data_IF_648015867798
#
_entry.id   IF_648015867798
#
_cell.length_a   1.000
_cell.length_b   1.000
_cell.length_c   1.000
_cell.angle_alpha   90.00
_cell.angle_beta   90.00
_cell.angle_gamma   90.00
#
_symmetry.space_group_name_H-M   'P 1'
#
loop_
_entity.id
_entity.type
_entity.pdbx_description
1 polymer ?
#
# COMPACT_ATOMS: atom_id res chain seq x y z
N UNK A 1 14.43 0.08 -34.41
CA UNK A 1 13.37 -0.96 -34.12
C UNK A 1 14.05 -0.79 -32.40
N UNK A 2 13.32 0.16 -31.61
CA UNK A 2 13.26 0.02 -30.09
C UNK A 2 12.91 -1.03 -29.86
N UNK A 3 14.51 -1.58 -28.91
CA UNK A 3 13.98 -2.84 -28.12
C UNK A 3 12.96 -1.90 -27.16
N UNK A 4 12.23 -3.23 -26.55
CA UNK A 4 10.91 -2.90 -25.71
C UNK A 4 11.78 -3.12 -24.26
N UNK A 5 12.15 -1.24 -23.59
CA UNK A 5 12.67 -1.30 -22.66
C UNK A 5 12.51 -2.45 -21.33
N UNK A 6 12.81 -3.47 -21.17
CA UNK A 6 12.40 -4.29 -20.19
C UNK A 6 13.45 -3.65 -18.85
N UNK A 7 12.20 -2.47 -17.97
CA UNK A 7 12.43 -2.47 -17.02
C UNK A 7 12.10 -3.75 -16.86
N UNK A 8 12.91 -4.37 -16.05
CA UNK A 8 13.24 -5.71 -14.75
C UNK A 8 12.85 -4.67 -13.95
N UNK A 9 10.91 -4.47 -13.29
CA UNK A 9 10.57 -4.34 -12.12
C UNK A 9 11.68 -5.16 -10.91
N UNK A 10 12.56 -4.37 -10.67
CA UNK A 10 13.32 -5.13 -9.00
C UNK A 10 12.68 -5.02 -8.64
N UNK A 11 12.96 -5.67 -7.46
CA UNK A 11 12.28 -6.33 -6.37
C UNK A 11 12.30 -5.23 -5.50
N UNK A 12 13.14 -4.75 -4.86
CA UNK A 12 13.28 -3.55 -4.48
C UNK A 12 12.68 -2.45 -4.81
N UNK A 13 12.89 -2.10 -6.17
CA UNK A 13 11.57 -1.14 -6.76
C UNK A 13 9.98 -1.25 -6.24
N UNK A 14 9.61 -2.92 -6.49
CA UNK A 14 8.02 -2.83 -5.81
C UNK A 14 8.15 -2.65 -4.76
N UNK A 15 8.57 -3.00 -4.18
CA UNK A 15 8.96 -2.99 -2.25
C UNK A 15 8.46 -1.48 -1.72
N UNK A 16 9.95 -0.55 -2.57
CA UNK A 16 9.67 0.67 -2.12
C UNK A 16 8.31 1.58 -2.72
N UNK A 17 7.61 1.53 -4.20
CA UNK A 17 6.18 1.42 -4.08
C UNK A 17 5.17 0.93 -3.62
N UNK A 18 5.27 -0.22 -2.96
CA UNK A 18 4.19 -0.74 -1.97
C UNK A 18 4.38 0.00 -0.39
N UNK A 19 5.55 0.23 -0.05
CA UNK A 19 5.77 1.55 1.05
C UNK A 19 4.89 2.68 0.72
N UNK A 20 5.67 3.47 -0.32
CA UNK A 20 4.98 4.66 -0.80
C UNK A 20 3.32 4.84 -0.87
N UNK A 21 2.84 3.64 -1.62
CA UNK A 21 1.00 3.14 -1.27
C UNK A 21 0.73 3.30 -0.71
N UNK A 22 1.29 2.51 0.74
CA UNK A 22 0.86 2.18 2.11
C UNK A 22 0.54 3.30 2.15
N UNK A 23 1.77 4.59 2.40
CA UNK A 23 1.13 5.99 2.76
C UNK A 23 0.93 6.86 2.10
N UNK A 24 0.45 6.57 1.06
CA UNK A 24 0.02 7.89 0.41
C UNK A 24 -1.59 7.61 0.24
N UNK A 25 -2.02 5.76 0.61
CA UNK A 25 -3.27 5.43 0.52
C UNK A 25 -4.01 6.24 1.99
N UNK A 26 -5.53 7.16 1.55
CA UNK A 26 -5.98 7.30 3.08
C UNK A 26 -6.95 6.33 3.49
N UNK A 27 -6.39 6.57 5.16
CA UNK A 27 -7.16 5.06 5.57
C UNK A 27 -8.33 5.79 6.35
N UNK A 28 -9.21 6.29 5.63
CA UNK A 28 -10.89 6.57 5.76
C UNK A 28 -11.69 5.24 6.13
N UNK A 29 -12.55 5.31 7.01
CA UNK A 29 -12.94 4.19 7.48
C UNK A 29 -14.39 4.31 6.34
N UNK A 30 -14.45 5.03 5.91
CA UNK A 30 -15.40 5.19 3.96
C UNK A 30 -15.03 4.25 3.09
N UNK A 31 -14.03 4.20 3.06
CA UNK A 31 -12.85 3.31 2.14
C UNK A 31 -12.87 1.72 2.46
N UNK A 32 -13.37 1.56 3.57
CA UNK A 32 -12.84 0.11 4.15
C UNK A 32 -13.65 -1.59 3.35
N UNK A 33 -14.92 -0.90 3.44
CA UNK A 33 -15.82 -1.46 2.53
C UNK A 33 -15.55 -2.17 1.46
N UNK A 34 -15.18 -1.30 0.69
CA UNK A 34 -15.16 -1.04 -0.66
C UNK A 34 -13.89 -1.30 -1.41
N UNK A 35 -12.69 -1.23 -1.12
CA UNK A 35 -11.51 -1.10 -1.08
C UNK A 35 -10.60 -2.23 0.27
N UNK A 36 -10.23 -3.47 -0.64
CA UNK A 36 -9.32 -4.51 0.14
C UNK A 36 -8.03 -3.71 0.27
N UNK A 37 -7.51 -2.38 -0.44
CA UNK A 37 -6.68 -1.88 0.17
C UNK A 37 -6.11 -1.59 1.44
N UNK A 38 -7.11 -1.01 1.90
CA UNK A 38 -7.21 -0.55 3.23
C UNK A 38 -7.41 -1.75 4.47
N UNK A 39 -7.57 -2.89 4.42
CA UNK A 39 -7.38 -4.38 5.35
C UNK A 39 -5.97 -4.61 4.95
N UNK A 40 -5.30 -4.81 3.83
CA UNK A 40 -4.37 -5.23 3.84
C UNK A 40 -3.20 -4.37 4.02
N UNK A 41 -2.95 -2.88 3.96
CA UNK A 41 -2.23 -1.38 4.37
C UNK A 41 -2.40 -1.98 6.21
N UNK A 42 -3.49 -2.38 6.56
CA UNK A 42 -3.33 -2.10 8.11
C UNK A 42 -2.79 -3.66 8.20
N UNK A 43 -3.19 -4.85 8.22
CA UNK A 43 -2.15 -6.00 8.41
C UNK A 43 -0.67 -5.80 8.30
N UNK A 44 -0.28 -5.68 6.93
CA UNK A 44 1.11 -4.94 6.50
C UNK A 44 1.85 -4.19 7.61
N UNK A 45 0.93 -3.34 8.25
CA UNK A 45 1.22 -2.59 9.11
C UNK A 45 1.75 -2.98 10.82
N UNK A 46 0.54 -4.22 11.21
CA UNK A 46 0.67 -4.79 12.10
C UNK A 46 2.06 -5.48 11.81
N UNK A 47 2.08 -6.22 10.46
CA UNK A 47 3.24 -7.32 10.67
C UNK A 47 4.40 -6.52 10.94
N UNK A 48 4.71 -5.51 10.43
CA UNK A 48 5.78 -4.38 10.20
C UNK A 48 6.40 -4.41 11.41
N UNK A 49 5.03 -4.04 12.60
CA UNK A 49 5.25 -3.94 13.75
C UNK A 49 5.57 -5.16 14.31
N UNK A 50 5.22 -6.06 14.14
CA UNK A 50 4.74 -6.85 15.39
C UNK A 50 5.76 -7.73 15.06
N UNK A 51 5.89 -8.66 13.70
CA UNK A 51 6.37 -9.85 13.27
C UNK A 51 8.05 -9.86 14.08
N UNK A 52 8.97 -8.91 13.69
CA UNK A 52 10.13 -8.49 13.90
C UNK A 52 10.42 -9.04 15.25
N UNK A 53 9.66 -8.43 16.73
CA UNK A 53 9.73 -8.89 18.31
C UNK A 53 9.25 -10.38 18.06
N UNK A 54 8.23 -10.72 17.29
CA UNK A 54 7.47 -12.22 17.03
C UNK A 54 8.98 -12.86 16.98
N UNK A 55 9.42 -12.96 15.95
CA UNK A 55 10.76 -13.23 15.44
C UNK A 55 12.22 -13.49 16.39
N UNK A 56 12.23 -12.53 17.39
CA UNK A 56 13.06 -12.73 18.08
C UNK A 56 12.74 -13.22 19.03
N UNK A 57 11.51 -12.88 19.73
CA UNK A 57 11.06 -13.63 21.04
C UNK A 57 11.33 -15.34 20.93
N UNK A 58 10.59 -15.70 19.51
CA UNK A 58 10.72 -17.11 19.06
C UNK A 58 12.48 -17.55 18.85
N UNK A 59 13.27 -16.92 18.43
CA UNK A 59 14.33 -17.23 18.86
C UNK A 59 15.25 -17.74 19.68
N UNK A 60 15.17 -16.44 20.84
CA UNK A 60 15.52 -16.10 22.24
C UNK A 60 14.79 -17.60 23.05
N UNK A 61 13.19 -17.88 22.63
CA UNK A 61 12.94 -18.60 23.62
C UNK A 61 13.12 -20.15 23.87
N UNK A 62 13.66 -20.12 21.80
CA UNK A 62 14.23 -22.07 21.89
C UNK A 62 15.52 -22.00 22.29
N UNK A 63 16.49 -20.99 22.10
CA UNK A 63 17.53 -21.01 22.39
C UNK A 63 17.72 -21.08 24.26
N UNK A 64 17.14 -20.53 24.87
CA UNK A 64 16.81 -20.72 25.99
C UNK A 64 16.32 -22.13 26.52
N UNK A 65 15.53 -22.55 26.29
CA UNK A 65 14.86 -24.20 25.98
C UNK A 65 15.50 -25.24 25.68
N UNK A 66 16.78 -25.15 24.76
CA UNK A 66 17.96 -25.83 24.51
C UNK A 66 17.06 -26.50 23.51
N UNK A 67 15.74 -26.01 22.76
CA UNK A 67 15.36 -26.69 21.18
C UNK A 67 16.52 -26.11 20.42
N UNK A 68 16.00 -27.16 19.26
CA UNK A 68 16.51 -27.20 18.07
C UNK A 68 16.46 -25.79 17.58
N UNK A 69 17.68 -25.19 16.48
CA UNK A 69 17.64 -23.80 16.31
C UNK A 69 17.22 -24.29 14.67
N UNK A 70 16.84 -25.17 14.27
CA UNK A 70 16.90 -25.18 12.22
C UNK A 70 15.42 -24.99 12.74
N UNK A 71 14.50 -25.20 13.17
CA UNK A 71 12.93 -25.32 13.20
C UNK A 71 12.81 -23.17 13.63
N UNK A 72 13.25 -23.05 14.79
CA UNK A 72 13.28 -21.72 15.53
C UNK A 72 13.92 -20.73 14.44
N UNK A 73 14.56 -20.73 13.82
CA UNK A 73 15.35 -19.79 12.57
C UNK A 73 14.30 -20.24 11.49
N UNK A 74 13.75 -20.98 10.58
CA UNK A 74 12.53 -21.28 9.96
C UNK A 74 11.55 -20.57 10.04
N UNK A 75 10.66 -20.76 11.51
CA UNK A 75 9.84 -20.06 11.62
C UNK A 75 10.06 -18.46 11.91
N UNK A 76 11.05 -17.97 12.62
CA UNK A 76 11.39 -16.17 12.16
C UNK A 76 11.67 -15.87 11.31
N UNK A 77 12.05 -16.39 9.93
CA UNK A 77 12.37 -16.17 9.14
C UNK A 77 10.86 -16.37 8.22
N UNK A 78 10.37 -16.90 8.67
CA UNK A 78 8.98 -17.09 7.72
C UNK A 78 7.97 -15.62 8.70
N UNK A 79 8.10 -15.41 10.10
CA UNK A 79 7.45 -14.52 10.30
C UNK A 79 7.98 -13.01 9.85
N UNK A 80 9.14 -12.80 9.20
CA UNK A 80 9.60 -11.76 8.66
C UNK A 80 9.12 -11.08 7.02
N UNK A 81 8.80 -12.87 6.56
CA UNK A 81 8.47 -12.61 4.83
C UNK A 81 7.53 -12.26 4.64
N UNK A 82 6.34 -12.25 5.83
CA UNK A 82 4.66 -11.93 6.19
C UNK A 82 4.94 -10.19 5.73
N UNK A 83 5.57 -9.24 6.48
CA UNK A 83 5.64 -7.75 6.33
C UNK A 83 6.16 -7.82 4.56
N UNK A 84 6.97 -8.24 4.18
CA UNK A 84 7.44 -8.46 2.94
C UNK A 84 6.72 -8.83 1.57
N UNK A 85 6.15 -9.91 1.70
CA UNK A 85 4.98 -9.94 1.08
C UNK A 85 4.22 -8.88 0.49
N UNK A 86 3.46 -8.66 1.97
CA UNK A 86 2.32 -7.29 2.06
C UNK A 86 2.65 -6.40 1.14
N UNK A 87 4.18 -5.94 1.43
CA UNK A 87 4.46 -4.67 0.71
C UNK A 87 4.43 -4.97 -0.50
N UNK A 88 4.86 -5.87 -1.20
CA UNK A 88 5.23 -6.46 -2.27
C UNK A 88 4.13 -6.63 -2.90
N UNK A 89 3.17 -7.38 -2.42
CA UNK A 89 1.51 -7.26 -3.33
C UNK A 89 1.41 -5.98 -3.11
N UNK A 90 1.33 -4.75 -2.26
CA UNK A 90 1.27 -3.56 -2.66
C UNK A 90 1.70 -2.43 -3.97
N UNK A 91 2.59 -3.14 -3.89
CA UNK A 91 3.69 -2.46 -4.74
C UNK A 91 3.20 -3.13 -5.81
N UNK A 92 2.99 -4.29 -6.30
CA UNK A 92 2.47 -4.67 -7.41
C UNK A 92 0.72 -4.07 -7.76
N UNK A 93 0.10 -4.07 -6.59
CA UNK A 93 -1.42 -3.35 -7.20
C UNK A 93 -0.94 -1.95 -7.41
N UNK A 94 0.07 -1.16 -7.06
CA UNK A 94 0.14 0.35 -6.93
C UNK A 94 0.37 0.64 -8.74
N UNK A 95 0.87 -0.45 -9.41
CA UNK A 95 0.93 -0.19 -10.56
C UNK A 95 0.12 -0.91 -12.00
N UNK A 96 -1.17 -1.37 -11.11
CA UNK A 96 -2.26 -2.12 -12.01
C UNK A 96 -3.02 -1.34 -12.37
N UNK A 97 -3.48 -0.82 -13.75
CA UNK A 97 -4.40 -0.13 -13.98
C UNK A 97 -5.33 -0.26 -13.95
N UNK A 98 -6.40 0.64 -13.27
CA UNK A 98 -7.73 1.12 -12.49
C UNK A 98 -8.83 0.29 -13.79
N UNK A 99 -9.51 -0.65 -13.03
CA UNK A 99 -10.83 -1.73 -13.82
C UNK A 99 -11.72 -0.51 -14.01
N UNK A 100 -12.63 -1.10 -15.45
CA UNK A 100 -13.33 0.10 -15.76
C UNK A 100 -14.53 1.01 -14.80
N UNK A 101 -14.94 -0.08 -13.95
CA UNK A 101 -15.93 0.19 -12.93
C UNK A 101 -15.54 1.42 -12.00
N UNK A 102 -14.00 1.38 -12.06
CA UNK A 102 -13.68 2.55 -10.92
C UNK A 102 -13.08 3.98 -11.67
N UNK A 103 -13.01 3.62 -13.00
CA UNK A 103 -12.28 4.43 -14.09
C UNK A 103 -13.15 5.84 -14.05
N UNK A 104 -14.48 5.64 -14.07
CA UNK A 104 -15.30 6.48 -14.47
C UNK A 104 -15.34 7.29 -12.75
N UNK A 105 -15.97 6.69 -11.99
CA UNK A 105 -15.42 7.41 -10.49
C UNK A 105 -14.57 8.16 -10.17
N UNK A 106 -13.38 7.83 -10.60
CA UNK A 106 -11.78 8.61 -10.46
C UNK A 106 -11.84 9.51 -11.47
N UNK A 107 -12.15 9.62 -12.85
CA UNK A 107 -12.46 11.12 -13.36
C UNK A 107 -13.49 12.02 -13.06
N UNK A 108 -14.24 11.45 -12.18
CA UNK A 108 -15.35 11.92 -11.25
C UNK A 108 -15.19 12.78 -10.56
N UNK A 109 -13.91 12.65 -9.46
CA UNK A 109 -13.47 12.94 -8.09
C UNK A 109 -12.44 14.03 -8.99
N UNK A 110 -11.62 13.53 -9.74
CA UNK A 110 -10.82 14.24 -10.09
C UNK A 110 -11.57 15.71 -11.13
N UNK A 111 -12.37 15.56 -11.36
CA UNK A 111 -13.10 16.68 -12.03
C UNK A 111 -13.85 17.91 -10.73
N UNK A 112 -14.52 17.29 -9.66
CA UNK A 112 -14.57 17.62 -8.75
C UNK A 112 -13.66 18.33 -8.30
N UNK A 113 -12.20 17.50 -7.86
CA UNK A 113 -11.31 18.22 -7.44
C UNK A 113 -10.50 20.13 -7.76
N UNK A 114 -10.87 19.52 -9.95
CA UNK A 114 -10.61 20.98 -10.42
C UNK A 114 -11.00 22.21 -10.76
N UNK A 115 -12.76 21.94 -10.02
CA UNK A 115 -13.66 22.72 -9.44
C UNK A 115 -13.71 23.24 -9.05
N UNK A 116 -12.82 22.24 -7.45
CA UNK A 116 -12.58 23.00 -6.26
C UNK A 116 -11.04 23.92 -6.38
N UNK A 117 -10.56 24.17 -7.48
CA UNK A 117 -9.38 24.76 -7.16
C UNK A 117 -7.88 24.08 -7.53
N UNK A 118 -7.99 22.81 -7.45
CA UNK A 118 -6.83 22.26 -7.51
C UNK A 118 -6.12 21.69 -8.58
N UNK A 119 -4.45 22.51 -8.46
CA UNK A 119 -4.38 22.04 -9.78
C UNK A 119 -3.92 20.58 -9.86
N UNK A 120 -4.40 20.04 -10.70
CA UNK A 120 -3.90 18.21 -11.02
C UNK A 120 -3.24 17.86 -12.25
N UNK A 121 -2.38 17.48 -12.09
CA UNK A 121 -1.29 17.06 -12.86
C UNK A 121 -1.91 16.27 -14.23
N UNK A 122 -1.69 16.16 -14.96
CA UNK A 122 -2.53 15.69 -16.06
C UNK A 122 -2.29 14.20 -16.16
N UNK A 123 -3.14 13.08 -16.52
CA UNK A 123 -2.97 11.72 -16.50
C UNK A 123 -2.71 11.46 -17.84
N UNK A 124 -1.09 11.00 -17.45
CA UNK A 124 -0.33 10.27 -18.96
C UNK A 124 -0.85 8.96 -18.88
N UNK A 125 -1.57 8.28 -20.08
CA UNK A 125 -1.85 6.94 -20.32
C UNK A 125 -3.12 6.13 -19.55
N UNK A 126 -3.16 5.13 -19.18
CA UNK A 126 -4.21 4.33 -18.10
C UNK A 126 -3.77 4.96 -17.08
N UNK A 127 -4.46 5.10 -15.94
CA UNK A 127 -4.55 5.50 -14.42
C UNK A 127 -4.19 4.18 -13.87
N UNK A 128 -3.13 4.06 -12.75
CA UNK A 128 -3.12 2.94 -12.01
C UNK A 128 -3.77 3.27 -10.57
N UNK A 129 -3.47 2.35 -9.34
CA UNK A 129 -4.03 2.55 -8.27
C UNK A 129 -3.50 3.67 -7.83
N UNK A 130 -2.00 3.78 -7.66
CA UNK A 130 -1.08 5.05 -7.39
C UNK A 130 -1.90 6.40 -7.48
N UNK A 131 -2.45 6.75 -8.94
CA UNK A 131 -2.95 7.45 -8.88
C UNK A 131 -3.99 7.94 -8.14
N UNK A 132 -5.03 7.02 -8.07
CA UNK A 132 -6.18 6.83 -7.53
C UNK A 132 -5.92 6.81 -5.79
N UNK A 133 -4.92 6.42 -5.35
CA UNK A 133 -4.96 6.95 -3.99
C UNK A 133 -4.24 8.42 -4.08
N UNK A 134 -3.51 9.06 -4.56
CA UNK A 134 -2.64 10.02 -4.89
C UNK A 134 -4.17 11.12 -4.75
N UNK A 135 -5.17 10.86 -5.66
CA UNK A 135 -6.42 11.72 -6.11
C UNK A 135 -7.36 11.75 -5.05
N UNK A 136 -7.29 10.78 -3.87
CA UNK A 136 -7.91 10.45 -2.95
C UNK A 136 -7.81 11.19 -1.64
N UNK A 137 -6.14 11.08 -1.76
CA UNK A 137 -5.53 11.74 -0.42
C UNK A 137 -5.82 12.57 -0.50
N UNK A 138 -5.46 13.87 -2.01
CA UNK A 138 -5.56 14.93 -2.10
C UNK A 138 -7.34 15.35 -1.40
N UNK A 139 -8.26 14.53 -2.52
CA UNK A 139 -10.02 14.85 -2.06
C UNK A 139 -10.36 14.76 -0.41
N UNK A 140 -9.75 14.09 0.20
CA UNK A 140 -10.05 13.67 1.93
C UNK A 140 -9.11 15.28 2.47
N UNK A 141 -8.04 15.72 2.06
CA UNK A 141 -6.97 16.48 2.55
C UNK A 141 -8.51 18.13 2.23
N UNK A 142 -8.75 18.36 0.63
CA UNK A 142 -9.33 19.32 1.21
C UNK A 142 -11.09 18.74 1.38
N UNK A 143 -11.68 17.99 1.73
CA UNK A 143 -12.99 18.32 2.37
C UNK A 143 -12.52 18.56 4.40
N UNK A 144 -11.20 17.80 4.52
CA UNK A 144 -10.94 18.40 6.40
C UNK A 144 -10.98 19.86 6.40
N UNK A 145 -10.39 20.30 5.31
CA UNK A 145 -10.28 22.09 5.00
C UNK A 145 -11.20 22.58 4.84
N UNK A 146 -12.42 21.90 4.38
CA UNK A 146 -14.01 22.67 4.13
C UNK A 146 -14.93 22.39 5.08
N UNK A 147 -14.38 21.38 6.02
CA UNK A 147 -15.46 20.54 7.15
C UNK A 147 -14.52 20.49 8.17
N UNK A 148 -13.81 21.65 8.73
CA UNK A 148 -13.12 21.30 10.13
C UNK A 148 -14.11 20.61 11.12
N UNK A 149 -13.69 19.69 11.99
CA UNK A 149 -14.28 18.88 12.97
C UNK A 149 -15.85 18.87 13.33
N UNK A 150 -16.86 19.26 12.41
CA UNK A 150 -17.86 19.05 12.98
C UNK A 150 -18.97 17.90 12.78
N UNK A 151 -18.24 17.01 13.66
CA UNK A 151 -18.44 15.80 14.51
C UNK A 151 -17.66 15.08 15.66
#
# INVERSE_FOLDING_TARGET
>A
MSTPDNRSVNFFSLFRRGQHYAKTWPMEKRLAPVFVENRVIRMTRYAIRFMPPVAVFTLCWQIALGGQLGPAVATALFALSLPMQGLWWLGKRSVTPLPPSILNWFYEVRGKLQEAGQALAPVEGKPDYQALADTLKRAFKQLDKTFPDDL
#
